data_IF_810505970798
#
_entry.id   IF_810505970798
#
_cell.length_a   1.000
_cell.length_b   1.000
_cell.length_c   1.000
_cell.angle_alpha   90.00
_cell.angle_beta   90.00
_cell.angle_gamma   90.00
#
_symmetry.space_group_name_H-M   'P 1'
#
loop_
_entity.id
_entity.type
_entity.pdbx_description
1 polymer ?
#
# COMPACT_ATOMS: atom_id res chain seq x y z
N UNK A 1 23.05 -14.38 -12.70
CA UNK A 1 22.64 -13.01 -12.80
C UNK A 1 21.19 -13.47 -12.30
N UNK A 2 21.17 -12.57 -10.94
CA UNK A 2 19.64 -12.93 -10.26
C UNK A 2 18.73 -12.03 -11.14
N UNK A 3 17.75 -12.81 -11.48
CA UNK A 3 16.90 -11.47 -11.87
C UNK A 3 15.96 -11.39 -11.20
N UNK A 4 16.34 -9.38 -10.87
CA UNK A 4 15.22 -9.00 -9.71
C UNK A 4 13.93 -9.18 -10.12
N UNK A 5 13.05 -9.97 -9.59
CA UNK A 5 11.41 -9.82 -10.20
C UNK A 5 10.90 -8.38 -9.73
N UNK A 6 10.88 -7.60 -10.16
CA UNK A 6 9.70 -6.32 -9.75
C UNK A 6 9.08 -6.48 -9.50
N UNK A 7 8.63 -6.20 -7.79
CA UNK A 7 7.77 -5.60 -7.14
C UNK A 7 6.12 -4.78 -7.62
N UNK A 8 5.10 -5.25 -7.41
CA UNK A 8 4.01 -4.46 -7.41
C UNK A 8 4.26 -3.07 -7.15
N UNK A 9 4.79 -3.15 -5.98
CA UNK A 9 5.04 -1.14 -5.38
C UNK A 9 5.86 -0.91 -6.27
N UNK A 10 6.89 -1.55 -6.65
CA UNK A 10 8.12 -0.63 -7.41
C UNK A 10 7.48 -0.40 -8.56
N UNK A 11 6.60 -0.92 -9.12
CA UNK A 11 5.90 -0.83 -10.72
C UNK A 11 5.05 0.26 -10.11
N UNK A 12 3.92 0.58 -9.13
CA UNK A 12 3.31 2.23 -8.63
C UNK A 12 4.45 2.71 -8.53
N UNK A 13 4.97 2.66 -8.27
CA UNK A 13 6.41 4.12 -7.88
C UNK A 13 6.56 4.33 -9.28
N UNK A 14 7.23 3.67 -9.96
CA UNK A 14 7.48 4.14 -11.34
C UNK A 14 6.53 5.25 -11.91
N UNK A 15 5.32 4.87 -11.99
CA UNK A 15 4.11 5.49 -12.10
C UNK A 15 4.13 7.06 -11.54
N UNK A 16 4.26 7.07 -10.37
CA UNK A 16 4.41 8.25 -9.64
C UNK A 16 5.42 8.75 -9.98
N UNK A 17 6.81 8.10 -10.36
CA UNK A 17 8.16 8.86 -10.86
C UNK A 17 7.71 9.64 -12.18
N UNK A 18 7.15 9.21 -13.15
CA UNK A 18 6.66 9.39 -14.39
C UNK A 18 5.72 10.60 -13.91
N UNK A 19 5.04 10.61 -13.37
CA UNK A 19 3.85 11.83 -12.40
C UNK A 19 4.55 12.93 -12.61
N UNK A 20 5.80 12.81 -11.27
CA UNK A 20 6.56 13.55 -10.77
C UNK A 20 6.79 14.65 -11.79
N UNK A 21 7.87 14.28 -13.03
CA UNK A 21 8.46 14.64 -13.34
C UNK A 21 7.58 15.04 -14.47
N UNK A 22 6.46 14.74 -15.26
CA UNK A 22 5.60 15.59 -15.89
C UNK A 22 4.89 16.95 -15.05
N UNK A 23 5.14 16.83 -13.97
CA UNK A 23 4.13 17.98 -13.04
C UNK A 23 5.58 18.66 -12.57
N UNK A 24 6.60 18.36 -12.88
CA UNK A 24 8.11 19.00 -12.31
C UNK A 24 8.25 19.67 -10.58
N UNK A 25 7.88 18.35 -9.98
CA UNK A 25 8.13 18.08 -9.09
C UNK A 25 8.97 18.09 -8.56
N UNK A 26 9.62 18.29 -7.36
CA UNK A 26 10.79 18.13 -6.66
C UNK A 26 11.08 16.70 -5.82
N UNK A 27 12.32 16.28 -6.50
CA UNK A 27 12.69 15.28 -5.64
C UNK A 27 12.14 14.68 -4.47
N UNK A 28 12.31 15.32 -3.67
CA UNK A 28 11.65 15.36 -2.37
C UNK A 28 10.24 15.11 -1.94
N UNK A 29 9.99 15.88 -2.96
CA UNK A 29 8.30 15.57 -3.07
C UNK A 29 7.73 14.34 -3.48
N UNK A 30 8.36 14.05 -5.05
CA UNK A 30 7.83 12.60 -5.32
C UNK A 30 8.49 11.65 -4.68
N UNK A 31 9.15 11.15 -3.61
CA UNK A 31 9.97 10.34 -2.82
C UNK A 31 9.12 10.61 -1.52
N UNK A 32 8.70 11.26 -0.62
CA UNK A 32 7.37 11.39 0.05
C UNK A 32 5.95 10.86 -0.77
N UNK A 33 6.12 10.88 -1.75
CA UNK A 33 4.96 10.20 -2.12
C UNK A 33 4.65 8.91 -2.61
N UNK A 34 5.91 8.42 -2.97
CA UNK A 34 6.48 6.89 -2.98
C UNK A 34 6.16 6.49 -1.66
N UNK A 35 6.21 6.94 -0.53
CA UNK A 35 6.40 6.44 0.78
C UNK A 35 5.37 6.34 1.75
N UNK A 36 4.94 4.67 2.03
CA UNK A 36 4.06 4.70 3.23
C UNK A 36 3.71 5.03 4.54
N UNK A 37 2.96 6.26 4.71
CA UNK A 37 3.42 7.09 5.96
C UNK A 37 3.29 5.97 7.69
N UNK A 38 2.64 4.88 7.41
CA UNK A 38 2.66 3.71 8.26
C UNK A 38 2.42 1.78 7.87
N UNK A 39 2.92 1.46 8.06
CA UNK A 39 2.65 0.03 8.11
C UNK A 39 2.55 -1.14 9.62
N UNK A 40 1.83 -1.69 9.32
CA UNK A 40 1.15 -2.41 10.86
C UNK A 40 1.17 -4.03 10.17
N UNK A 41 2.27 -5.07 10.88
CA UNK A 41 2.40 -6.27 10.42
C UNK A 41 1.58 -6.87 12.35
N UNK A 42 0.71 -7.76 12.19
CA UNK A 42 0.10 -8.43 13.07
C UNK A 42 -0.32 -9.65 13.08
N UNK A 43 0.06 -10.21 14.12
CA UNK A 43 0.12 -12.22 14.36
C UNK A 43 -1.58 -12.33 14.58
N UNK A 44 -2.62 -13.07 13.74
CA UNK A 44 -3.58 -13.19 14.03
C UNK A 44 -3.40 -14.58 14.60
N UNK A 45 -3.89 -15.45 16.08
CA UNK A 45 -3.83 -16.39 15.96
C UNK A 45 -5.62 -17.20 16.05
N UNK A 46 -5.81 -17.97 15.36
CA UNK A 46 -7.46 -18.48 14.77
C UNK A 46 -7.11 -19.91 15.47
N UNK A 47 -8.32 -20.34 16.23
CA UNK A 47 -8.86 -21.94 17.01
C UNK A 47 -9.47 -22.14 15.60
N UNK A 48 -8.44 -23.05 15.37
CA UNK A 48 -9.13 -24.39 14.10
C UNK A 48 -9.70 -25.95 14.63
N UNK A 49 -10.38 -26.00 15.81
CA UNK A 49 -10.69 -27.70 16.40
C UNK A 49 -9.96 -27.23 17.39
N UNK A 50 -9.26 -28.40 17.70
CA UNK A 50 -8.37 -28.29 19.32
C UNK A 50 -6.94 -27.76 18.75
N UNK A 51 -6.87 -27.21 17.60
CA UNK A 51 -6.03 -26.33 17.44
C UNK A 51 -5.65 -25.36 17.05
N UNK A 52 -4.24 -24.52 17.22
CA UNK A 52 -4.09 -22.74 16.93
C UNK A 52 -3.06 -22.52 15.63
N UNK A 53 -3.93 -21.95 14.57
CA UNK A 53 -3.20 -21.62 13.33
C UNK A 53 -2.68 -20.22 13.95
N UNK A 54 -1.55 -20.04 12.94
CA UNK A 54 -1.53 -18.22 12.94
C UNK A 54 -1.02 -17.76 11.97
N UNK A 55 -2.14 -16.70 11.37
CA UNK A 55 -1.67 -15.80 10.33
C UNK A 55 -1.12 -14.96 10.45
N UNK A 56 -0.65 -14.16 9.47
CA UNK A 56 -0.02 -12.88 9.05
C UNK A 56 -1.22 -12.23 8.64
N UNK A 57 -1.53 -11.15 9.40
CA UNK A 57 -2.17 -9.74 8.86
C UNK A 57 -1.74 -8.51 8.35
N UNK A 58 -1.91 -7.61 7.97
CA UNK A 58 -1.16 -6.15 7.26
C UNK A 58 -2.37 -5.38 7.43
N UNK A 59 -1.58 -3.89 7.46
CA UNK A 59 -2.34 -2.75 7.64
C UNK A 59 -1.50 -2.04 7.23
N UNK A 60 -1.38 -1.45 5.98
CA UNK A 60 -0.66 -0.31 5.38
C UNK A 60 -1.48 1.01 5.02
N UNK A 61 -1.13 1.97 5.48
CA UNK A 61 -1.74 3.62 5.45
C UNK A 61 -0.61 4.13 4.26
N UNK A 62 -0.87 4.35 3.45
CA UNK A 62 -0.02 5.35 2.77
C UNK A 62 0.17 6.79 2.54
N UNK A 63 -1.13 7.71 2.80
CA UNK A 63 -1.09 8.69 3.02
C UNK A 63 -2.22 9.37 3.73
N UNK A 64 -2.26 10.51 4.77
CA UNK A 64 -3.26 10.96 5.18
C UNK A 64 -3.56 12.36 4.83
N UNK A 65 -2.61 12.99 3.57
CA UNK A 65 -2.30 14.78 3.30
C UNK A 65 -3.75 14.75 2.74
N UNK A 66 -5.03 14.43 2.43
CA UNK A 66 -6.67 14.54 1.96
C UNK A 66 -7.34 14.34 3.08
N UNK A 67 -7.00 13.55 3.94
CA UNK A 67 -7.69 12.95 5.00
C UNK A 67 -7.94 12.07 4.91
N UNK A 68 -8.73 11.00 6.29
CA UNK A 68 -8.67 9.94 6.88
C UNK A 68 -8.18 8.53 5.48
N UNK A 69 -7.51 8.07 6.17
CA UNK A 69 -6.69 6.94 4.88
C UNK A 69 -7.90 5.44 4.77
N UNK A 70 -8.52 5.41 3.08
CA UNK A 70 -9.55 4.45 3.03
C UNK A 70 -8.97 3.57 2.10
N UNK A 71 -9.54 2.20 2.88
CA UNK A 71 -9.11 1.31 1.91
C UNK A 71 -9.50 -0.10 2.59
N UNK A 72 -9.67 -0.74 1.64
CA UNK A 72 -10.27 -2.67 1.89
C UNK A 72 -9.58 -3.16 2.73
N UNK A 73 -10.07 -4.56 2.80
CA UNK A 73 -9.19 -5.66 3.15
C UNK A 73 -9.14 -6.88 2.43
N UNK A 74 -8.01 -7.56 1.76
CA UNK A 74 -8.08 -8.62 1.29
C UNK A 74 -8.10 -10.01 1.74
N UNK A 75 -9.08 -11.14 1.71
CA UNK A 75 -8.13 -12.46 2.04
C UNK A 75 -8.19 -12.96 0.97
N UNK A 76 -6.70 -13.63 0.98
CA UNK A 76 -6.16 -14.36 -0.21
C UNK A 76 -4.85 -15.07 0.06
N UNK A 77 -4.13 -16.46 -0.32
CA UNK A 77 -3.30 -16.98 0.44
C UNK A 77 -1.93 -16.70 0.03
N UNK A 78 -1.61 -15.22 -1.22
CA UNK A 78 -0.85 -14.85 -1.92
C UNK A 78 -0.35 -13.54 -1.65
N UNK A 79 -1.29 -12.86 -0.66
CA UNK A 79 -1.45 -11.45 -0.21
C UNK A 79 0.11 -11.48 0.82
N UNK A 80 0.91 -10.61 0.27
CA UNK A 80 1.94 -10.15 0.62
C UNK A 80 2.25 -8.61 1.22
N UNK A 81 3.22 -8.02 1.47
CA UNK A 81 3.00 -6.96 2.49
C UNK A 81 3.40 -6.04 1.09
N UNK A 82 4.22 -6.27 -0.08
CA UNK A 82 4.39 -5.31 -1.29
C UNK A 82 3.22 -4.91 -1.72
N UNK A 83 2.56 -6.43 -2.18
CA UNK A 83 1.05 -6.16 -2.73
C UNK A 83 0.29 -5.31 -2.17
N UNK A 84 0.00 -4.89 -0.84
CA UNK A 84 -0.60 -4.31 0.12
C UNK A 84 -0.07 -3.01 0.08
N UNK A 85 1.16 -2.61 -0.09
CA UNK A 85 1.79 -1.18 -0.20
C UNK A 85 1.43 -0.62 -1.58
N UNK A 86 1.57 -1.67 -2.75
CA UNK A 86 1.04 -1.28 -4.02
C UNK A 86 -0.31 -0.47 -3.70
N UNK A 87 -1.38 -1.39 -3.53
CA UNK A 87 -2.90 -1.26 -3.35
C UNK A 87 -3.30 -0.15 -2.57
N UNK A 88 -2.41 0.46 -1.50
CA UNK A 88 -2.39 1.43 -0.67
C UNK A 88 -2.03 2.94 -1.14
N UNK A 89 -0.94 2.72 -2.10
CA UNK A 89 -0.46 3.52 -3.08
C UNK A 89 -1.81 3.97 -3.70
N UNK A 90 -2.17 2.96 -4.61
CA UNK A 90 -3.01 2.89 -6.01
C UNK A 90 -4.32 3.87 -4.78
N UNK A 91 -5.23 3.20 -3.69
CA UNK A 91 -6.49 3.75 -2.96
C UNK A 91 -5.63 5.34 -2.76
N UNK A 92 -4.88 5.77 -2.33
CA UNK A 92 -4.41 7.64 -2.41
C UNK A 92 -4.74 7.99 -3.45
N UNK A 93 -4.36 7.80 -4.74
CA UNK A 93 -4.35 7.94 -5.99
C UNK A 93 -5.92 8.36 -6.98
N UNK A 94 -6.69 6.71 -6.60
CA UNK A 94 -8.23 6.80 -6.85
C UNK A 94 -8.98 7.70 -6.17
N UNK A 95 -8.76 8.08 -4.63
CA UNK A 95 -9.51 8.92 -4.00
C UNK A 95 -8.90 10.14 -4.40
N UNK A 96 -7.56 10.55 -4.79
CA UNK A 96 -7.50 12.21 -5.41
C UNK A 96 -8.06 12.26 -6.52
N UNK A 97 -8.05 11.17 -7.24
CA UNK A 97 -8.73 11.56 -8.71
C UNK A 97 -10.43 11.58 -9.09
N UNK A 98 -11.32 10.96 -7.92
CA UNK A 98 -12.44 11.65 -8.02
C UNK A 98 -13.07 12.19 -6.95
N UNK A 99 -11.57 12.98 -6.34
CA UNK A 99 -11.80 14.55 -5.45
C UNK A 99 -12.77 13.86 -3.82
N UNK A 100 -12.44 12.63 -3.45
CA UNK A 100 -12.75 12.85 -2.16
C UNK A 100 -12.19 12.89 -0.98
N UNK A 101 -12.62 13.50 0.13
CA UNK A 101 -11.76 13.80 1.58
C UNK A 101 -11.33 12.02 1.85
N UNK A 102 -10.56 12.27 1.42
CA UNK A 102 -9.67 10.36 2.00
C UNK A 102 -8.38 10.11 1.11
N UNK A 103 -7.41 9.98 2.27
CA UNK A 103 -5.80 9.19 1.59
C UNK A 103 -6.06 7.71 1.22
N UNK A 104 -5.06 7.06 1.17
CA UNK A 104 -5.08 5.46 1.12
C UNK A 104 -4.66 4.84 1.90
N UNK A 105 -5.60 3.63 2.38
CA UNK A 105 -5.07 2.47 2.99
C UNK A 105 -5.30 1.09 2.06
N UNK A 106 -4.91 0.19 2.40
CA UNK A 106 -4.96 -0.98 2.56
C UNK A 106 -4.66 -2.51 3.59
N UNK A 107 -5.37 -3.29 3.18
CA UNK A 107 -5.40 -4.35 4.23
C UNK A 107 -5.11 -5.75 3.87
N UNK A 108 -4.41 -6.91 4.69
CA UNK A 108 -4.79 -8.13 3.96
C UNK A 108 -4.15 -9.11 5.07
#
# INVERSE_FOLDING_TARGET
>A
MSTTTRSAFDEVNERISQAGAILGLKDGVVQALQQCEREVVVSIPLRRGDDVEVLTGYRVQHSSARGPRKGGIRFHQDVDLDEVRALASLMTWKTALIDVPFGGAKGG
#
